data_IF_831157025017
#
_entry.id   IF_831157025017
#
_cell.length_a   1.000
_cell.length_b   1.000
_cell.length_c   1.000
_cell.angle_alpha   90.00
_cell.angle_beta   90.00
_cell.angle_gamma   90.00
#
_symmetry.space_group_name_H-M   'P 1'
#
loop_
_entity.id
_entity.type
_entity.pdbx_description
1 polymer ?
#
# COMPACT_ATOMS: atom_id res chain seq x y z
N UNK A 1 5.01 1.40 -29.70
CA UNK A 1 5.89 1.46 -29.02
C UNK A 1 6.66 3.28 -29.25
N UNK A 2 6.55 3.56 -29.52
CA UNK A 2 6.82 5.17 -29.95
C UNK A 2 6.12 5.92 -29.59
N UNK A 3 4.87 5.91 -30.02
CA UNK A 3 3.68 6.60 -29.46
C UNK A 3 3.40 6.86 -28.16
N UNK A 4 3.39 5.70 -27.23
CA UNK A 4 3.22 5.90 -25.83
C UNK A 4 4.30 6.69 -24.97
N UNK A 5 5.69 6.05 -25.67
CA UNK A 5 6.34 7.21 -24.88
C UNK A 5 6.34 9.07 -24.87
N UNK A 6 6.33 9.13 -26.65
CA UNK A 6 5.38 10.54 -27.06
C UNK A 6 4.30 11.13 -26.32
N UNK A 7 3.40 10.20 -26.16
CA UNK A 7 2.28 10.74 -25.24
C UNK A 7 2.27 10.67 -23.99
N UNK A 8 3.42 10.14 -22.80
CA UNK A 8 4.22 10.26 -22.07
C UNK A 8 4.72 11.87 -21.83
N UNK A 9 5.95 11.93 -22.62
CA UNK A 9 6.70 12.88 -22.77
C UNK A 9 5.87 14.49 -22.75
N UNK A 10 4.66 14.63 -23.58
CA UNK A 10 3.54 15.38 -24.27
C UNK A 10 2.56 15.81 -23.24
N UNK A 11 1.93 15.20 -21.79
CA UNK A 11 1.18 15.48 -21.33
C UNK A 11 1.64 15.50 -19.93
N UNK A 12 2.18 17.18 -19.50
CA UNK A 12 2.79 17.37 -18.10
C UNK A 12 2.08 17.58 -17.14
N UNK A 13 0.79 17.39 -17.40
CA UNK A 13 -0.33 18.16 -16.71
C UNK A 13 -1.03 16.78 -16.04
N UNK A 14 -1.28 15.30 -16.70
CA UNK A 14 -2.29 14.65 -16.55
C UNK A 14 -1.17 13.21 -15.61
N UNK A 15 -1.94 12.69 -14.92
CA UNK A 15 -1.75 11.43 -14.09
C UNK A 15 -1.85 10.35 -15.19
N UNK A 16 -0.61 9.55 -15.19
CA UNK A 16 -0.54 8.17 -15.80
C UNK A 16 -1.48 7.38 -15.57
N UNK A 17 -2.77 6.70 -16.26
CA UNK A 17 -3.36 5.91 -16.50
C UNK A 17 -3.04 4.85 -17.50
N UNK A 18 -3.14 3.55 -17.17
CA UNK A 18 -2.94 2.92 -17.98
C UNK A 18 -3.69 1.46 -17.99
N UNK A 19 -4.02 0.61 -18.77
CA UNK A 19 -5.16 -0.61 -18.50
C UNK A 19 -3.96 -1.67 -18.24
N UNK A 20 -4.73 -2.94 -17.09
CA UNK A 20 -3.94 -3.94 -17.27
C UNK A 20 -4.97 -4.74 -17.42
N UNK A 21 -4.72 -6.10 -18.64
CA UNK A 21 -5.16 -7.30 -18.58
C UNK A 21 -4.67 -8.74 -17.97
N UNK A 22 -3.63 -8.45 -18.01
CA UNK A 22 -2.50 -9.85 -17.32
C UNK A 22 -1.22 -9.10 -16.44
N UNK A 23 -0.51 -10.46 -15.95
CA UNK A 23 0.34 -10.01 -14.98
C UNK A 23 1.74 -9.69 -16.34
N UNK A 24 1.97 -9.87 -16.96
CA UNK A 24 2.68 -10.00 -18.14
C UNK A 24 2.56 -8.12 -18.27
N UNK A 25 0.90 -7.89 -18.56
CA UNK A 25 0.99 -6.39 -19.59
C UNK A 25 1.20 -5.57 -17.75
N UNK A 26 0.97 -5.99 -16.42
CA UNK A 26 1.50 -4.67 -15.75
C UNK A 26 2.71 -4.76 -15.79
N UNK A 27 4.02 -5.35 -15.57
CA UNK A 27 5.27 -5.76 -15.94
C UNK A 27 5.65 -4.61 -16.72
N UNK A 28 5.01 -4.70 -18.10
CA UNK A 28 5.48 -3.90 -19.38
C UNK A 28 5.16 -2.10 -19.39
N UNK A 29 3.75 -1.92 -18.57
CA UNK A 29 3.12 -0.71 -18.73
C UNK A 29 3.84 -0.16 -17.23
N UNK A 30 4.22 -0.95 -15.92
CA UNK A 30 4.95 -0.60 -15.16
C UNK A 30 6.57 0.29 -15.56
N UNK A 31 7.19 -0.82 -16.64
CA UNK A 31 8.42 -0.38 -16.69
C UNK A 31 8.51 0.86 -17.75
N UNK A 32 7.24 0.62 -18.44
CA UNK A 32 7.14 1.88 -19.30
C UNK A 32 6.68 3.69 -18.54
N UNK A 33 5.94 2.98 -17.77
CA UNK A 33 5.60 4.43 -16.70
C UNK A 33 6.72 5.03 -16.24
N UNK A 34 7.74 3.52 -15.52
CA UNK A 34 8.80 4.25 -15.07
C UNK A 34 10.01 4.52 -15.68
N UNK A 35 10.62 4.51 -16.91
CA UNK A 35 11.80 4.24 -17.82
C UNK A 35 12.58 5.65 -17.27
N UNK A 36 11.60 7.38 -17.25
CA UNK A 36 12.09 7.89 -16.93
C UNK A 36 12.75 8.78 -15.51
N UNK A 37 12.95 7.44 -14.83
CA UNK A 37 13.04 7.77 -13.28
C UNK A 37 14.44 6.96 -13.42
N UNK A 38 15.14 6.84 -14.07
CA UNK A 38 16.56 5.41 -13.68
C UNK A 38 16.02 4.35 -12.84
N UNK A 39 17.30 3.70 -12.30
CA UNK A 39 16.81 2.39 -11.46
C UNK A 39 17.15 2.90 -9.97
N UNK A 40 15.54 3.39 -10.19
CA UNK A 40 15.07 3.56 -8.57
C UNK A 40 14.04 2.29 -7.81
N UNK A 41 13.88 2.56 -6.79
CA UNK A 41 13.00 2.07 -6.06
C UNK A 41 12.13 1.92 -6.40
N UNK A 42 10.81 1.31 -6.78
CA UNK A 42 9.27 1.34 -7.21
C UNK A 42 8.15 0.47 -6.35
N UNK A 43 7.47 1.56 -5.60
CA UNK A 43 6.35 0.66 -5.00
C UNK A 43 4.96 0.79 -5.49
N UNK A 44 3.85 -0.17 -4.85
CA UNK A 44 3.11 -0.42 -5.45
C UNK A 44 1.87 -1.24 -4.46
N UNK A 45 0.76 -0.44 -5.12
CA UNK A 45 -0.51 -0.55 -3.76
C UNK A 45 -1.70 -1.45 -4.78
N UNK A 46 -2.13 -2.04 -4.26
CA UNK A 46 -3.31 -2.79 -4.95
C UNK A 46 -4.54 -2.09 -3.97
N UNK A 47 -5.66 -1.27 -4.66
CA UNK A 47 -7.19 -1.28 -4.48
C UNK A 47 -8.33 -2.02 -5.27
N UNK A 48 -8.90 -2.55 -4.73
CA UNK A 48 -10.29 -3.15 -5.37
C UNK A 48 -11.05 -2.51 -5.99
N UNK A 49 -11.22 -1.05 -5.74
CA UNK A 49 -12.12 -0.19 -6.30
C UNK A 49 -11.09 1.02 -7.34
N UNK A 50 -10.76 0.92 -8.57
CA UNK A 50 -9.96 2.00 -9.41
C UNK A 50 -10.53 3.32 -8.51
N UNK A 51 -11.69 3.49 -8.20
CA UNK A 51 -12.19 5.03 -7.88
C UNK A 51 -11.61 5.63 -6.39
N UNK A 52 -11.28 4.75 -5.87
CA UNK A 52 -10.77 5.26 -4.42
C UNK A 52 -9.61 5.93 -4.71
N UNK A 53 -9.34 7.29 -4.02
CA UNK A 53 -8.59 8.09 -3.77
C UNK A 53 -7.31 6.95 -2.82
N UNK A 54 -5.79 7.80 -2.89
CA UNK A 54 -5.12 7.46 -1.55
C UNK A 54 -5.13 7.81 -0.68
N UNK A 55 -5.74 7.30 0.17
CA UNK A 55 -6.28 8.27 1.46
C UNK A 55 -5.80 7.04 3.03
N UNK A 56 -4.97 7.14 3.55
CA UNK A 56 -4.62 6.98 5.40
C UNK A 56 -6.32 6.04 5.77
N UNK A 57 -6.57 4.78 6.33
CA UNK A 57 -8.03 4.51 6.83
C UNK A 57 -8.38 5.63 7.47
N UNK A 58 -7.49 6.26 8.71
CA UNK A 58 -7.85 7.22 9.55
C UNK A 58 -8.55 8.32 8.83
N UNK A 59 -7.77 8.82 8.07
CA UNK A 59 -8.12 9.88 7.20
C UNK A 59 -9.88 9.95 6.75
N UNK A 60 -9.83 8.48 6.80
CA UNK A 60 -11.75 8.38 6.01
C UNK A 60 -12.58 8.54 7.32
N UNK A 61 -12.45 7.96 8.48
CA UNK A 61 -13.63 7.68 9.36
C UNK A 61 -13.32 8.64 10.71
N UNK A 62 -11.63 9.16 10.83
CA UNK A 62 -11.68 9.81 11.97
C UNK A 62 -11.20 11.27 11.98
N UNK A 63 -11.67 12.31 12.87
CA UNK A 63 -10.83 13.42 12.90
C UNK A 63 -9.49 13.43 13.79
N UNK A 64 -9.04 14.38 14.07
CA UNK A 64 -7.70 14.18 15.07
C UNK A 64 -8.07 13.65 16.32
N UNK A 65 -8.71 14.23 16.79
CA UNK A 65 -9.27 14.01 18.38
C UNK A 65 -9.75 12.41 18.50
N UNK A 66 -10.16 11.73 17.24
CA UNK A 66 -10.58 10.55 17.13
C UNK A 66 -9.44 9.62 17.18
N UNK A 67 -8.14 9.72 15.96
CA UNK A 67 -7.24 9.66 15.59
C UNK A 67 -6.46 9.02 16.86
N UNK A 68 -6.16 10.21 18.06
CA UNK A 68 -5.59 10.82 19.61
C UNK A 68 -6.33 9.40 20.07
N UNK A 69 -7.36 9.26 20.57
CA UNK A 69 -8.47 8.39 20.95
C UNK A 69 -8.32 7.27 20.83
N UNK A 70 -7.81 6.99 19.63
CA UNK A 70 -7.43 5.53 19.07
C UNK A 70 -5.90 5.08 19.59
N UNK A 71 -5.40 5.50 19.46
CA UNK A 71 -4.06 5.49 19.65
C UNK A 71 -3.44 5.30 20.97
N UNK A 72 -4.27 6.24 21.67
CA UNK A 72 -4.11 6.52 23.42
C UNK A 72 -4.33 5.12 24.07
N UNK A 73 -5.90 4.65 23.62
CA UNK A 73 -6.36 2.97 23.97
C UNK A 73 -5.83 1.94 23.98
N UNK A 74 -5.52 2.12 22.62
CA UNK A 74 -4.41 1.14 22.09
C UNK A 74 -3.44 0.55 22.60
N UNK A 75 -2.63 1.86 22.85
CA UNK A 75 -1.17 1.53 23.52
C UNK A 75 -1.57 1.22 24.57
N UNK A 76 -2.30 1.74 25.98
CA UNK A 76 -2.44 1.31 27.10
C UNK A 76 -3.31 -0.17 27.02
N UNK A 77 -3.69 -0.62 26.23
CA UNK A 77 -4.54 -2.02 25.74
C UNK A 77 -3.59 -3.06 25.90
N UNK A 78 -2.71 -2.55 24.56
CA UNK A 78 -1.75 -3.66 23.93
C UNK A 78 -0.49 -4.01 25.32
N UNK A 79 -0.23 -3.32 26.34
CA UNK A 79 0.88 -3.15 27.62
C UNK A 79 0.72 -5.00 28.30
N UNK A 80 -1.05 -5.19 28.12
CA UNK A 80 -1.38 -6.04 28.68
C UNK A 80 -2.00 -7.67 28.00
N UNK A 81 -1.29 -7.17 26.80
CA UNK A 81 -2.24 -7.84 25.69
C UNK A 81 -0.71 -8.53 24.59
N UNK A 82 0.13 -7.62 24.81
CA UNK A 82 1.49 -7.79 23.82
C UNK A 82 2.58 -8.28 25.05
N UNK A 83 3.06 -9.34 24.90
CA UNK A 83 4.79 -9.07 25.55
C UNK A 83 5.52 -8.37 25.16
N UNK A 84 5.88 -7.83 24.05
CA UNK A 84 6.68 -6.82 23.21
C UNK A 84 6.12 -5.59 23.11
N UNK A 85 5.12 -5.24 23.98
CA UNK A 85 4.89 -4.11 23.40
C UNK A 85 5.83 -2.62 23.38
N UNK A 86 6.19 -1.75 22.42
CA UNK A 86 7.16 -0.85 22.58
C UNK A 86 7.02 0.08 23.81
N UNK A 87 8.46 1.01 24.00
CA UNK A 87 8.53 1.64 24.83
C UNK A 87 7.94 2.93 24.58
N UNK A 88 6.95 3.69 25.26
CA UNK A 88 5.68 4.77 25.47
C UNK A 88 6.55 5.74 24.75
N UNK A 89 7.96 5.96 24.60
CA UNK A 89 8.69 7.28 23.58
C UNK A 89 8.64 6.78 22.39
N UNK A 90 9.10 5.33 22.59
CA UNK A 90 9.02 4.82 20.15
C UNK A 90 7.43 4.77 19.60
N UNK A 91 7.18 6.29 19.20
CA UNK A 91 6.27 6.47 18.44
C UNK A 91 6.24 5.70 17.10
N UNK A 92 7.00 4.89 16.57
CA UNK A 92 7.10 4.25 15.69
C UNK A 92 7.07 2.95 15.30
N UNK A 93 7.30 2.34 16.55
CA UNK A 93 7.55 1.24 16.86
C UNK A 93 5.92 1.26 17.26
N UNK A 94 5.19 1.90 17.96
CA UNK A 94 3.41 2.11 18.29
C UNK A 94 2.94 2.52 17.13
N UNK A 95 3.49 3.15 16.07
CA UNK A 95 2.90 3.57 14.78
C UNK A 95 2.63 2.07 14.01
N UNK A 96 3.65 1.10 13.60
CA UNK A 96 3.99 -0.03 13.19
C UNK A 96 2.96 -1.11 13.64
N UNK A 97 3.07 -0.89 15.34
CA UNK A 97 2.07 -2.22 15.70
C UNK A 97 1.08 -2.43 15.70
N UNK A 98 0.17 -0.63 16.04
CA UNK A 98 -1.17 -0.36 15.63
C UNK A 98 -1.46 -0.67 14.01
N UNK A 99 -0.88 -0.48 12.87
CA UNK A 99 -1.28 -0.62 11.55
C UNK A 99 -1.46 -2.35 11.67
N UNK A 100 0.02 -2.84 12.05
CA UNK A 100 -0.02 -4.37 11.90
C UNK A 100 -1.34 -5.20 12.81
N UNK A 101 -1.85 -4.54 13.43
CA UNK A 101 -2.73 -5.11 13.73
C UNK A 101 -4.23 -4.65 13.83
N UNK A 102 -4.28 -3.49 12.18
CA UNK A 102 -5.42 -3.03 11.55
C UNK A 102 -5.81 -2.11 12.04
N UNK A 103 -5.42 -1.27 13.10
CA UNK A 103 -5.97 -0.42 13.88
C UNK A 103 -5.63 1.01 12.58
N UNK A 104 -7.50 1.84 12.48
CA UNK A 104 -6.67 3.23 11.44
C UNK A 104 -5.57 3.81 12.05
N UNK A 105 -4.86 3.98 11.22
CA UNK A 105 -3.67 4.83 11.40
C UNK A 105 -3.33 5.80 9.89
N UNK A 106 -2.34 6.47 10.01
CA UNK A 106 -1.88 7.25 9.30
C UNK A 106 -1.12 7.13 8.02
N UNK A 107 -0.68 5.53 8.45
CA UNK A 107 0.17 5.00 7.53
C UNK A 107 -0.85 4.72 6.06
N UNK A 108 -0.08 4.32 4.86
CA UNK A 108 -0.88 4.05 3.77
C UNK A 108 0.12 3.03 3.39
N UNK A 109 -0.33 1.67 3.25
CA UNK A 109 0.46 0.33 2.82
C UNK A 109 1.04 0.57 1.51
N UNK A 110 2.40 0.00 1.13
CA UNK A 110 2.72 -0.35 -0.35
C UNK A 110 3.44 -1.44 0.01
N UNK A 111 3.91 -2.15 -1.32
CA UNK A 111 4.70 -3.00 -1.50
C UNK A 111 5.67 -2.72 -2.86
N UNK A 112 7.34 -3.40 -2.58
CA UNK A 112 7.97 -3.62 -3.44
C UNK A 112 7.48 -4.51 -4.78
N UNK A 113 6.71 -5.59 -4.44
CA UNK A 113 6.31 -6.39 -5.12
C UNK A 113 4.89 -5.96 -6.08
N UNK A 114 4.96 -5.81 -7.66
CA UNK A 114 4.03 -5.84 -8.15
C UNK A 114 2.83 -6.91 -8.27
N UNK A 115 3.61 -8.08 -7.86
CA UNK A 115 2.38 -9.13 -8.27
C UNK A 115 1.66 -9.11 -6.48
N UNK A 116 2.24 -8.75 -5.45
CA UNK A 116 1.85 -8.47 -3.82
C UNK A 116 0.32 -7.52 -4.01
N UNK A 117 0.77 -6.70 -4.90
CA UNK A 117 -0.48 -4.98 -5.20
C UNK A 117 -1.18 -5.72 -5.89
N UNK A 118 -1.04 -6.43 -6.83
CA UNK A 118 -2.13 -7.25 -7.89
C UNK A 118 -2.86 -7.99 -6.80
N UNK A 119 -2.32 -8.89 -5.75
CA UNK A 119 -3.42 -9.87 -5.58
C UNK A 119 -4.46 -9.07 -4.40
N UNK A 120 -3.93 -7.78 -3.92
CA UNK A 120 -4.51 -6.84 -3.08
C UNK A 120 -5.70 -6.17 -3.71
N UNK A 121 -5.24 -5.91 -4.94
CA UNK A 121 -6.49 -5.71 -5.89
C UNK A 121 -7.62 -6.00 -6.32
N UNK A 122 -7.04 -7.93 -6.56
CA UNK A 122 -8.15 -8.87 -6.33
C UNK A 122 -8.46 -9.53 -5.24
N UNK A 123 -8.12 -8.89 -4.11
CA UNK A 123 -8.81 -9.75 -2.76
C UNK A 123 -10.33 -9.39 -2.03
N UNK A 124 -10.72 -8.95 -2.83
CA UNK A 124 -12.32 -9.05 -2.44
C UNK A 124 -13.41 -8.96 -3.15
N UNK A 125 -14.66 -9.72 -2.56
CA UNK A 125 -15.85 -10.14 -3.62
C UNK A 125 -16.82 -8.68 -2.75
N UNK A 126 -18.25 -8.59 -3.67
CA UNK A 126 -18.13 -8.94 -5.29
C UNK A 126 -17.16 -7.97 -6.44
N UNK A 127 -16.94 -8.89 -7.35
CA UNK A 127 -16.17 -8.25 -8.13
C UNK A 127 -16.78 -7.60 -9.50
N UNK A 128 -17.44 -6.42 -9.10
CA UNK A 128 -18.43 -5.54 -10.11
C UNK A 128 -17.89 -4.28 -10.97
N UNK A 129 -16.75 -4.37 -10.35
CA UNK A 129 -15.81 -2.66 -10.20
C UNK A 129 -14.17 -3.03 -10.80
N UNK A 130 -14.27 -1.93 -11.80
CA UNK A 130 -12.58 -1.95 -12.09
C UNK A 130 -11.58 -1.82 -10.75
N UNK A 131 -10.81 -2.80 -11.08
CA UNK A 131 -9.28 -2.29 -9.91
C UNK A 131 -8.26 -1.49 -9.86
N UNK A 132 -7.56 -0.75 -9.06
CA UNK A 132 -6.46 -0.61 -9.63
C UNK A 132 -5.06 -1.06 -8.98
N UNK A 133 -3.88 -1.17 -9.65
CA UNK A 133 -2.69 -1.13 -8.73
C UNK A 133 -1.89 0.78 -9.32
N UNK A 134 -1.61 1.16 -7.70
CA UNK A 134 -0.50 2.50 -7.99
C UNK A 134 0.84 1.68 -8.17
N UNK A 135 1.03 2.49 -8.58
CA UNK A 135 2.85 2.66 -8.76
C UNK A 135 3.20 4.10 -8.06
N UNK A 136 4.31 4.15 -7.23
CA UNK A 136 5.16 4.89 -6.66
C UNK A 136 6.61 4.89 -6.79
N UNK A 137 6.96 6.21 -7.18
CA UNK A 137 8.60 6.51 -6.82
C UNK A 137 9.08 7.35 -5.93
N UNK A 138 9.21 6.61 -4.28
CA UNK A 138 9.50 7.02 -3.33
C UNK A 138 10.73 8.43 -3.15
N UNK A 139 11.54 7.94 -3.58
CA UNK A 139 12.30 9.68 -3.55
C UNK A 139 12.04 10.64 -4.14
N UNK A 140 11.25 10.51 -5.50
CA UNK A 140 10.44 11.66 -5.95
C UNK A 140 9.24 12.49 -5.27
N UNK A 141 8.58 11.50 -4.45
CA UNK A 141 7.66 11.76 -3.39
C UNK A 141 8.50 12.48 -2.27
N UNK A 142 9.12 12.02 -1.92
CA UNK A 142 10.53 12.95 -0.69
C UNK A 142 10.82 14.19 -1.45
N UNK A 143 11.56 14.39 -2.44
CA UNK A 143 12.01 15.43 -3.24
C UNK A 143 10.95 16.58 -3.36
N UNK A 144 9.82 16.58 -3.04
CA UNK A 144 8.91 17.16 -3.19
C UNK A 144 8.36 17.96 -2.13
N UNK A 145 8.61 16.90 -0.64
CA UNK A 145 7.72 17.22 0.78
C UNK A 145 8.77 17.98 1.14
N UNK A 146 8.67 18.99 2.30
CA UNK A 146 9.20 19.88 2.90
C UNK A 146 10.62 19.34 3.33
N UNK A 147 11.14 18.20 2.81
CA UNK A 147 12.54 17.98 3.54
C UNK A 147 13.25 17.93 2.22
N UNK A 148 12.89 18.09 0.89
CA UNK A 148 12.73 17.86 -0.03
C UNK A 148 14.58 17.06 -0.48
N UNK A 149 14.34 15.68 -0.11
CA UNK A 149 15.59 14.66 -0.74
C UNK A 149 15.22 13.27 -1.47
N UNK A 150 15.74 13.09 -2.38
CA UNK A 150 15.80 12.49 -2.93
C UNK A 150 16.42 11.07 -2.52
N UNK A 151 15.40 10.51 -1.43
CA UNK A 151 15.59 9.36 -0.68
C UNK A 151 14.25 8.78 0.29
N UNK A 152 14.53 7.64 0.42
CA UNK A 152 13.47 7.20 1.10
C UNK A 152 13.81 7.29 2.85
N UNK A 153 12.66 8.06 3.35
CA UNK A 153 13.20 8.09 4.95
C UNK A 153 12.97 6.69 5.92
N UNK A 154 13.21 6.51 6.76
CA UNK A 154 12.99 5.96 8.02
C UNK A 154 11.68 6.09 9.00
N UNK A 155 10.97 5.37 9.30
CA UNK A 155 9.94 5.77 9.80
C UNK A 155 10.52 6.31 11.43
N UNK A 156 11.41 5.49 11.72
CA UNK A 156 12.03 5.97 13.24
C UNK A 156 12.76 7.46 12.94
N UNK A 157 13.10 7.66 11.66
CA UNK A 157 14.55 9.05 12.05
C UNK A 157 13.49 10.39 12.02
N UNK A 158 14.11 11.57 12.36
CA UNK A 158 14.39 12.76 12.35
C UNK A 158 12.61 13.78 11.86
N UNK A 159 12.58 12.94 10.22
CA UNK A 159 11.71 13.19 9.49
C UNK A 159 10.48 12.96 9.91
N UNK A 160 10.33 11.98 9.62
CA UNK A 160 8.90 11.50 10.76
C UNK A 160 8.17 12.00 11.52
N UNK A 161 9.31 12.31 12.14
CA UNK A 161 8.51 12.76 13.82
C UNK A 161 7.41 13.48 14.06
N UNK A 162 7.42 14.80 13.26
CA UNK A 162 6.45 15.70 13.19
C UNK A 162 5.08 14.82 12.62
N UNK A 163 5.09 13.86 11.88
CA UNK A 163 3.75 13.80 11.31
C UNK A 163 3.24 12.91 12.49
N UNK A 164 4.23 11.84 13.12
CA UNK A 164 3.79 10.85 14.09
C UNK A 164 3.54 11.16 15.27
N UNK A 165 4.06 12.64 15.67
CA UNK A 165 3.67 13.33 17.22
C UNK A 165 2.45 13.66 16.66
N UNK A 166 2.10 14.17 15.67
CA UNK A 166 0.60 14.86 15.21
C UNK A 166 -0.32 14.13 15.12
N UNK A 167 -0.13 12.46 15.10
CA UNK A 167 -1.39 11.36 15.03
C UNK A 167 -0.81 11.01 16.25
N UNK A 168 -0.43 10.97 17.45
CA UNK A 168 0.00 10.09 18.93
C UNK A 168 -0.30 11.43 19.74
N UNK A 169 -0.22 12.39 19.31
CA UNK A 169 -0.22 13.72 20.71
C UNK A 169 -0.78 14.84 19.87
N UNK A 170 -1.29 15.86 20.76
CA UNK A 170 -1.94 17.09 20.17
C UNK A 170 -0.71 17.97 19.74
N UNK A 171 0.27 17.62 19.07
CA UNK A 171 0.96 18.29 18.13
C UNK A 171 0.08 19.47 17.28
N UNK A 172 0.69 19.93 16.86
CA UNK A 172 0.34 21.10 15.43
C UNK A 172 0.20 20.11 14.45
N UNK A 173 -0.93 20.25 13.59
CA UNK A 173 -1.18 19.78 12.20
C UNK A 173 0.24 19.86 11.65
N UNK A 174 0.72 18.32 10.37
CA UNK A 174 1.81 18.88 9.58
C UNK A 174 1.12 18.57 8.29
N UNK A 175 0.99 19.28 7.36
CA UNK A 175 0.14 18.81 6.04
C UNK A 175 1.65 18.14 4.65
N UNK A 176 2.10 17.39 5.35
CA UNK A 176 2.91 16.67 4.14
C UNK A 176 2.57 15.13 4.35
N UNK A 177 3.58 14.34 3.04
CA UNK A 177 3.21 13.22 3.23
C UNK A 177 4.64 12.63 2.65
N UNK A 178 4.97 11.63 3.48
CA UNK A 178 6.54 10.99 3.28
C UNK A 178 6.45 9.84 2.72
N UNK A 179 7.47 9.20 1.95
CA UNK A 179 7.93 7.70 1.42
C UNK A 179 8.59 6.98 2.92
N UNK A 180 8.18 6.40 3.40
CA UNK A 180 8.88 5.62 4.47
C UNK A 180 8.87 4.10 4.70
N UNK A 181 10.06 3.76 5.05
CA UNK A 181 10.28 2.40 5.82
C UNK A 181 10.38 2.26 7.00
N UNK A 182 9.56 0.99 7.56
CA UNK A 182 9.41 0.69 8.75
C UNK A 182 10.65 -0.15 9.03
N UNK A 183 11.47 -0.56 10.23
CA UNK A 183 11.54 -1.96 10.19
C UNK A 183 10.86 -3.17 10.95
N UNK A 184 11.12 -4.01 9.58
CA UNK A 184 9.71 -5.34 10.38
C UNK A 184 10.30 -5.76 11.52
N UNK A 185 9.00 -5.78 12.02
CA UNK A 185 8.03 -5.96 13.21
C UNK A 185 7.79 -7.69 13.29
N UNK A 186 7.37 -8.37 12.08
CA UNK A 186 6.85 -9.77 11.76
C UNK A 186 7.39 -10.46 10.45
N UNK A 187 7.20 -11.43 10.05
CA UNK A 187 7.13 -12.59 9.09
C UNK A 187 6.27 -11.91 7.87
N UNK A 188 5.01 -11.10 8.29
CA UNK A 188 4.18 -10.34 7.72
C UNK A 188 4.73 -9.42 6.53
N UNK A 189 4.82 -8.67 7.47
CA UNK A 189 5.81 -7.49 6.82
C UNK A 189 6.89 -7.68 5.63
N UNK A 190 8.06 -8.93 5.76
CA UNK A 190 8.62 -9.73 5.24
C UNK A 190 8.27 -9.84 4.11
N UNK A 191 7.33 -10.66 4.40
CA UNK A 191 6.65 -11.93 3.14
C UNK A 191 5.63 -10.51 2.00
N UNK A 192 5.32 -9.56 2.50
CA UNK A 192 4.22 -8.37 1.53
C UNK A 192 5.32 -7.44 1.23
N UNK A 193 6.69 -7.18 1.52
CA UNK A 193 7.58 -6.50 0.97
C UNK A 193 7.25 -5.33 1.19
N UNK A 194 6.71 -5.04 2.50
CA UNK A 194 6.11 -4.11 3.09
C UNK A 194 7.06 -2.39 3.20
N UNK A 195 6.20 -1.18 2.76
CA UNK A 195 6.37 -0.01 2.60
C UNK A 195 5.54 0.99 3.33
N UNK A 196 5.58 2.10 3.35
CA UNK A 196 4.22 3.27 4.08
C UNK A 196 4.58 4.62 3.07
N UNK A 197 3.48 4.97 3.17
CA UNK A 197 3.30 6.42 3.11
C UNK A 197 2.74 7.09 3.96
N UNK A 198 3.39 7.79 4.96
CA UNK A 198 3.00 8.74 6.34
C UNK A 198 2.32 9.72 6.27
N UNK A 199 1.23 10.23 6.20
CA UNK A 199 0.11 11.24 5.63
C UNK A 199 0.01 12.28 7.13
N UNK A 200 0.17 13.44 6.60
CA UNK A 200 0.10 14.39 7.88
C UNK A 200 -1.37 15.41 7.71
N UNK A 201 -1.87 14.46 6.29
CA UNK A 201 -3.37 15.18 5.72
C UNK A 201 -4.23 14.11 5.13
N UNK A 202 -5.57 14.61 5.40
CA UNK A 202 -7.02 13.82 4.73
C UNK A 202 -6.59 14.21 3.03
N UNK A 203 -6.33 15.12 2.47
CA UNK A 203 -6.09 14.99 1.15
C UNK A 203 -5.16 13.77 0.82
N UNK A 204 -6.31 12.92 -0.61
CA UNK A 204 -5.84 11.84 -1.33
C UNK A 204 -4.18 12.33 -2.10
N UNK A 205 -3.44 11.44 -1.61
CA UNK A 205 -2.07 11.61 -1.89
C UNK A 205 -1.74 12.05 -3.96
N UNK A 206 -3.03 11.15 -4.58
CA UNK A 206 -3.04 11.17 -6.14
C UNK A 206 -3.81 12.06 -6.13
N UNK A 207 -4.59 13.44 -5.66
CA UNK A 207 -4.45 14.74 -5.96
C UNK A 207 -3.80 15.82 -5.72
N UNK A 208 -2.93 15.71 -4.84
CA UNK A 208 -1.68 16.93 -4.43
C UNK A 208 -0.97 17.39 -5.58
N UNK A 209 -0.50 18.40 -5.74
CA UNK A 209 -0.11 19.03 -6.97
C UNK A 209 1.57 18.29 -7.00
N UNK A 210 1.46 17.88 -8.36
CA UNK A 210 2.54 17.12 -9.24
C UNK A 210 2.97 15.99 -8.36
N UNK A 211 1.57 15.19 -8.08
CA UNK A 211 1.38 14.14 -8.07
C UNK A 211 1.54 13.00 -9.43
N UNK A 212 2.13 13.90 -10.29
CA UNK A 212 2.22 12.62 -11.51
C UNK A 212 3.29 12.58 -12.11
N UNK A 213 4.31 13.34 -10.96
CA UNK A 213 5.93 13.46 -11.11
C UNK A 213 6.23 12.13 -10.15
N UNK A 214 5.37 11.71 -9.65
CA UNK A 214 5.86 10.31 -8.75
C UNK A 214 4.93 9.30 -8.46
N UNK A 215 3.41 9.58 -9.08
CA UNK A 215 2.57 8.46 -9.22
C UNK A 215 2.18 7.80 -10.60
N UNK A 216 2.64 6.49 -10.76
CA UNK A 216 1.21 6.14 -11.79
C UNK A 216 -0.49 5.14 -11.32
N UNK A 217 -1.04 5.39 -11.99
CA UNK A 217 -2.48 4.27 -12.08
C UNK A 217 -2.58 3.24 -12.76
N UNK A 218 -2.37 2.06 -12.87
CA UNK A 218 -2.70 0.69 -13.71
C UNK A 218 -4.08 0.45 -13.12
N UNK A 219 -5.08 0.78 -14.42
CA UNK A 219 -6.67 0.04 -14.54
C UNK A 219 -6.55 -1.56 -14.44
N UNK A 220 -7.08 -2.00 -13.57
CA UNK A 220 -7.47 -3.42 -13.86
C UNK A 220 -8.94 -3.40 -14.30
N UNK A 221 -9.51 -3.65 -15.63
CA UNK A 221 -11.18 -3.86 -15.82
C UNK A 221 -11.35 -5.34 -15.06
N UNK A 222 -13.04 -5.17 -14.67
CA UNK A 222 -13.67 -6.10 -14.68
C UNK A 222 -13.33 -7.18 -15.34
N UNK A 223 -13.45 -7.31 -16.52
CA UNK A 223 -13.16 -8.63 -17.40
C UNK A 223 -11.66 -9.70 -17.31
N UNK A 224 -11.16 -8.40 -16.95
CA UNK A 224 -9.55 -9.36 -16.75
C UNK A 224 -9.33 -9.78 -15.30
N UNK A 225 -9.80 -9.42 -14.19
CA UNK A 225 -10.01 -9.61 -12.80
C UNK A 225 -9.45 -11.13 -12.40
N UNK A 226 -10.65 -12.54 -13.03
CA UNK A 226 -10.37 -13.66 -13.26
C UNK A 226 -8.72 -14.20 -14.04
N UNK A 227 -8.84 -14.03 -14.97
CA UNK A 227 -7.50 -14.25 -15.63
C UNK A 227 -6.17 -13.84 -14.34
N UNK A 228 -5.89 -12.32 -14.30
CA UNK A 228 -5.23 -12.45 -13.36
C UNK A 228 -5.30 -13.08 -11.98
N UNK A 229 -6.20 -13.61 -11.51
CA UNK A 229 -6.31 -14.28 -10.27
C UNK A 229 -5.82 -15.53 -11.01
N UNK A 230 -6.17 -16.12 -11.45
CA UNK A 230 -5.44 -17.51 -11.99
C UNK A 230 -3.85 -17.57 -12.32
N UNK A 231 -4.09 -16.13 -13.35
CA UNK A 231 -2.21 -16.11 -13.49
C UNK A 231 -1.07 -16.18 -12.35
N UNK A 232 -1.84 -15.13 -10.89
CA UNK A 232 -1.02 -15.12 -9.58
C UNK A 232 -1.24 -16.50 -9.12
N UNK A 233 -2.41 -17.36 -8.77
CA UNK A 233 -2.51 -18.83 -8.15
C UNK A 233 -1.21 -19.57 -9.01
N UNK A 234 -1.00 -19.84 -9.89
CA UNK A 234 -0.22 -20.18 -11.27
C UNK A 234 1.43 -19.64 -10.69
N UNK A 235 1.55 -18.93 -10.28
CA UNK A 235 2.85 -17.94 -10.13
C UNK A 235 2.87 -18.20 -8.17
N UNK A 236 2.02 -19.06 -7.99
CA UNK A 236 2.10 -18.99 -6.32
C UNK A 236 1.87 -17.98 -5.54
N UNK A 237 1.53 -16.80 -6.12
CA UNK A 237 1.19 -15.90 -5.23
C UNK A 237 -0.35 -15.90 -4.75
N UNK A 238 -0.43 -16.32 -3.24
CA UNK A 238 -1.68 -17.35 -2.26
C UNK A 238 -1.75 -15.96 -1.06
N UNK A 239 -2.82 -16.75 -0.50
CA UNK A 239 -3.29 -15.88 0.66
C UNK A 239 -2.44 -16.35 1.69
N UNK A 240 -2.00 -17.84 1.91
CA UNK A 240 -1.03 -18.56 2.93
C UNK A 240 0.35 -18.05 2.69
N UNK A 241 0.74 -17.66 1.89
CA UNK A 241 2.60 -17.19 1.44
C UNK A 241 2.41 -15.37 1.82
N UNK A 242 0.99 -15.27 1.93
CA UNK A 242 1.00 -13.61 2.30
C UNK A 242 0.29 -13.13 3.50
N UNK A 243 0.24 -13.63 3.92
CA UNK A 243 -0.67 -14.24 5.74
C UNK A 243 0.10 -15.75 6.26
N UNK A 244 1.24 -15.46 6.88
CA UNK A 244 1.82 -16.95 7.49
C UNK A 244 1.26 -17.48 9.04
N UNK A 245 -0.03 -16.89 8.96
CA UNK A 245 -0.79 -17.37 10.10
C UNK A 245 -1.60 -18.51 9.90
N UNK A 246 -2.33 -19.68 10.75
CA UNK A 246 -2.67 -20.63 10.44
C UNK A 246 -3.90 -20.47 10.19
N UNK A 247 -4.96 -19.62 10.16
CA UNK A 247 -6.54 -19.23 10.10
C UNK A 247 -6.24 -18.80 8.59
N UNK A 248 -5.37 -17.96 7.59
CA UNK A 248 -5.05 -18.00 6.67
C UNK A 248 -4.79 -19.45 5.76
N UNK A 249 -3.97 -20.17 6.20
CA UNK A 249 -4.03 -21.21 6.08
C UNK A 249 -4.80 -22.37 5.81
N UNK A 250 -5.72 -22.33 6.72
CA UNK A 250 -6.92 -23.22 6.69
C UNK A 250 -7.76 -22.67 6.16
N UNK A 251 -8.19 -21.28 5.77
CA UNK A 251 -8.77 -20.70 4.78
C UNK A 251 -8.57 -20.88 3.39
N UNK A 252 -6.89 -21.12 2.64
CA UNK A 252 -6.70 -21.61 1.86
C UNK A 252 -7.39 -22.72 1.46
N UNK A 253 -6.65 -23.84 2.36
CA UNK A 253 -7.12 -25.46 1.71
C UNK A 253 -8.27 -25.71 1.53
N UNK A 254 -9.19 -24.79 2.75
CA UNK A 254 -10.50 -24.87 2.41
C UNK A 254 -11.21 -24.26 1.16
N UNK A 255 -10.28 -23.16 0.59
CA UNK A 255 -11.22 -22.65 -0.63
C UNK A 255 -10.97 -23.50 -1.87
N UNK A 256 -9.40 -24.17 -2.09
CA UNK A 256 -8.80 -24.98 -2.99
C UNK A 256 -9.26 -26.42 -2.94
N UNK A 257 -9.76 -27.02 -1.94
CA UNK A 257 -10.68 -28.42 -2.15
C UNK A 257 -12.44 -28.23 -2.79
N UNK A 258 -12.56 -26.63 -2.44
CA UNK A 258 -13.60 -26.70 -2.91
C UNK A 258 -13.83 -26.49 -4.40
N UNK A 259 -12.88 -25.64 -4.80
CA UNK A 259 -12.08 -25.77 -6.26
C UNK A 259 -12.09 -27.25 -7.61
N UNK A 260 -11.59 -27.86 -6.95
CA UNK A 260 -11.28 -29.29 -7.16
C UNK A 260 -12.45 -29.81 -7.17
N UNK A 261 -12.68 -30.45 -9.06
CA UNK A 261 -14.14 -31.04 -8.54
C UNK A 261 -13.98 -32.60 -7.73
N UNK A 262 -15.03 -32.94 -7.13
CA UNK A 262 -15.00 -34.00 -6.27
C UNK A 262 -15.25 -35.23 -7.41
N UNK A 263 -14.19 -35.72 -7.56
CA UNK A 263 -14.32 -36.90 -7.86
C UNK A 263 -14.68 -37.96 -7.71
N UNK A 264 -16.39 -37.84 -8.02
CA UNK A 264 -17.05 -39.02 -7.39
C UNK A 264 -16.44 -40.68 -7.57
N UNK A 265 -15.63 -41.14 -6.49
CA UNK A 265 -15.88 -42.62 -6.21
C UNK A 265 -16.71 -43.38 -6.74
N UNK A 266 -16.65 -44.18 -8.23
CA UNK A 266 -17.41 -44.48 -8.53
C UNK A 266 -17.31 -46.19 -7.69
#
# INVERSE_FOLDING_TARGET
MPRLVAYLLANDKKMIELEVNSVASLIEVSRSAFQGFGKTVHWFRGQTSAAWGLVPTVHRDYDQAGEHNLAAHFRLSASTRHTKAPDLSDLSAWMSLMQHFGLPTRLLDWTASPLVALYFALDSEPHTKAAAVWGLVPSRLNAVSAFKAEETFVLSGPEARPLLLAGMSRGPVVEDVLAVVAQDIDLRMTLQQGAFTLHGTSAPLNERPGANGYLAKFIIPQSAREQIKEELWFLGIRRSGLFPDLANLALELTTDQRRTPRRRVV
#
